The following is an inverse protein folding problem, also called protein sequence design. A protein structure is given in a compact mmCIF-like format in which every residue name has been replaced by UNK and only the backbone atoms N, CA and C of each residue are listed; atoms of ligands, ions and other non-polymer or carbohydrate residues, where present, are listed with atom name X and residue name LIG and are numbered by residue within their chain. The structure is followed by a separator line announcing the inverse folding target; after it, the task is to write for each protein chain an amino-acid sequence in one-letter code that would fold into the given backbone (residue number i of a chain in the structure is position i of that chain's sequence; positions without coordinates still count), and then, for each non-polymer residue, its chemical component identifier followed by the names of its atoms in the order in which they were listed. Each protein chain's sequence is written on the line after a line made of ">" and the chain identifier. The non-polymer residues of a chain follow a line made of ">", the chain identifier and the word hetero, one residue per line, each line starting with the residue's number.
data_IF_351428579428
#
_entry.id   IF_351428579428
#
_cell.length_a   1.000
_cell.length_b   1.000
_cell.length_c   1.000
_cell.angle_alpha   90.00
_cell.angle_beta   90.00
_cell.angle_gamma   90.00
#
_symmetry.space_group_name_H-M   'P 1'
#
loop_
_entity.id
_entity.type
_entity.pdbx_description
1 polymer ?
#
# COMPACT_ATOMS: atom_id res chain seq x y z
N UNK A 1 -8.16 -13.98 -22.79
CA UNK A 1 -6.61 -13.11 -22.39
C UNK A 1 -6.89 -11.41 -23.03
N UNK A 2 -6.66 -10.77 -21.87
CA UNK A 2 -6.67 -9.29 -21.85
C UNK A 2 -5.36 -8.61 -22.50
N UNK A 3 -5.07 -8.26 -23.94
CA UNK A 3 -3.87 -8.23 -24.42
C UNK A 3 -3.63 -6.32 -24.23
N UNK A 4 -2.46 -6.35 -22.86
CA UNK A 4 -1.74 -5.12 -22.28
C UNK A 4 -0.71 -4.71 -23.27
N UNK A 5 -0.89 -4.12 -24.17
CA UNK A 5 -0.44 -2.70 -25.05
C UNK A 5 1.00 -3.22 -25.02
N UNK A 6 1.39 -4.58 -26.36
CA UNK A 6 3.13 -4.45 -26.70
C UNK A 6 3.55 -3.85 -27.29
N UNK A 7 3.47 -2.73 -27.49
CA UNK A 7 3.72 -1.37 -28.39
C UNK A 7 4.08 0.01 -27.38
N UNK A 8 4.24 -0.15 -26.00
CA UNK A 8 4.53 1.43 -25.31
C UNK A 8 6.38 1.26 -25.33
N UNK A 9 7.04 2.43 -25.72
CA UNK A 9 8.08 2.48 -25.87
C UNK A 9 7.96 3.20 -24.01
N UNK A 10 8.72 1.96 -23.30
CA UNK A 10 9.03 3.02 -21.75
C UNK A 10 10.08 3.24 -21.93
N UNK A 11 9.83 4.61 -22.17
CA UNK A 11 11.21 6.04 -21.82
C UNK A 11 11.51 5.47 -20.61
N UNK A 12 12.51 5.17 -19.97
CA UNK A 12 13.43 5.42 -19.06
C UNK A 12 12.52 4.73 -17.99
N UNK A 13 12.51 3.21 -17.30
CA UNK A 13 11.81 2.75 -16.05
C UNK A 13 12.57 3.43 -15.01
N UNK A 14 12.23 4.69 -14.05
CA UNK A 14 13.05 5.60 -12.97
C UNK A 14 12.15 4.45 -11.65
N UNK A 15 14.00 3.70 -11.82
CA UNK A 15 13.61 2.43 -10.94
C UNK A 15 13.31 2.85 -8.89
N UNK A 16 11.96 3.14 -8.81
CA UNK A 16 11.87 3.60 -7.44
C UNK A 16 12.18 2.76 -6.52
N UNK A 17 13.23 2.89 -5.46
CA UNK A 17 13.79 2.10 -4.83
C UNK A 17 12.91 2.60 -2.94
N UNK A 18 12.89 1.83 -2.14
CA UNK A 18 12.60 2.12 -0.67
C UNK A 18 13.55 2.27 0.07
N UNK A 19 13.71 3.35 0.82
CA UNK A 19 14.72 3.66 1.91
C UNK A 19 14.84 2.49 3.18
N UNK A 20 16.56 2.31 3.58
CA UNK A 20 16.61 1.41 4.23
C UNK A 20 15.68 1.80 5.74
N UNK A 21 14.80 0.92 6.51
CA UNK A 21 15.06 1.35 7.87
C UNK A 21 14.14 0.91 8.48
N UNK A 22 12.87 1.03 9.74
CA UNK A 22 11.91 0.51 10.56
C UNK A 22 10.66 1.04 9.68
N UNK A 23 9.78 0.61 9.10
CA UNK A 23 8.67 0.59 8.84
C UNK A 23 7.83 0.14 9.97
N UNK A 24 6.34 1.04 10.48
CA UNK A 24 5.33 0.85 10.95
C UNK A 24 4.81 0.60 9.51
N UNK A 25 4.48 -1.18 9.97
CA UNK A 25 3.30 -1.44 8.53
C UNK A 25 1.86 -1.95 8.96
N UNK A 26 0.83 -1.81 8.19
CA UNK A 26 -0.42 -2.40 8.31
C UNK A 26 -0.88 -3.22 7.47
N UNK A 27 -1.32 -4.34 7.65
CA UNK A 27 -2.34 -5.63 6.45
C UNK A 27 -3.62 -5.41 6.77
N UNK A 28 -4.08 -5.31 5.64
CA UNK A 28 -5.81 -5.48 5.99
C UNK A 28 -6.59 -6.14 4.79
N UNK A 29 -7.44 -6.72 4.86
CA UNK A 29 -8.00 -7.76 3.50
C UNK A 29 -9.82 -6.87 3.49
N UNK A 30 -9.62 -6.46 2.51
CA UNK A 30 -10.34 -5.33 1.94
C UNK A 30 -10.50 -5.19 0.34
N UNK A 31 -11.30 -4.15 0.27
CA UNK A 31 -11.67 -4.01 -1.23
C UNK A 31 -10.33 -3.00 -1.28
N UNK A 32 -9.58 -2.60 -2.45
CA UNK A 32 -9.07 -1.72 -2.72
C UNK A 32 -9.90 -0.10 -3.22
N UNK A 33 -11.20 -0.50 -3.22
CA UNK A 33 -11.66 0.89 -3.41
C UNK A 33 -11.84 2.05 -2.23
N UNK A 34 -11.55 1.59 -1.50
CA UNK A 34 -12.40 1.94 -0.03
C UNK A 34 -10.74 1.96 1.21
N UNK A 35 -9.68 2.72 0.71
CA UNK A 35 -8.53 2.03 1.52
C UNK A 35 -8.33 3.31 2.63
N UNK A 36 -9.13 4.48 2.40
CA UNK A 36 -9.11 5.79 3.28
C UNK A 36 -9.18 5.21 4.61
N UNK A 37 -10.08 5.04 5.35
CA UNK A 37 -10.30 4.57 6.49
C UNK A 37 -9.08 3.36 7.08
N UNK A 38 -8.23 2.84 6.38
CA UNK A 38 -7.27 2.27 7.28
C UNK A 38 -5.62 2.93 7.08
N UNK A 39 -5.74 4.36 6.38
CA UNK A 39 -5.27 5.78 7.04
C UNK A 39 -5.60 6.25 8.12
N UNK A 40 -6.95 6.78 8.25
CA UNK A 40 -7.10 7.17 9.71
C UNK A 40 -6.36 5.90 11.37
N UNK A 41 -6.90 4.88 11.08
CA UNK A 41 -6.79 3.69 11.78
C UNK A 41 -4.74 3.94 12.07
N UNK A 42 -4.10 3.91 10.92
CA UNK A 42 -2.47 4.08 11.03
C UNK A 42 -2.01 5.17 11.53
N UNK A 43 -2.78 6.63 11.01
CA UNK A 43 -2.34 7.52 11.67
C UNK A 43 -2.69 8.10 13.00
N UNK A 44 -4.48 7.69 13.78
CA UNK A 44 -4.42 7.29 14.61
C UNK A 44 -3.63 6.89 15.34
N UNK A 45 -2.93 5.63 15.31
CA UNK A 45 -1.79 4.74 16.03
C UNK A 45 -0.13 5.69 16.26
N UNK A 46 -0.18 6.08 14.98
CA UNK A 46 1.14 7.01 15.06
C UNK A 46 1.06 8.37 15.84
N UNK A 47 -0.32 8.60 16.15
CA UNK A 47 -0.53 10.34 17.44
C UNK A 47 -1.04 9.43 18.50
N UNK A 48 -1.35 8.29 18.84
CA UNK A 48 -1.77 8.24 20.10
C UNK A 48 0.00 7.72 21.12
N UNK A 49 0.81 6.97 20.21
CA UNK A 49 1.93 6.90 20.56
C UNK A 49 3.11 7.27 20.23
N UNK A 50 2.54 8.77 19.45
CA UNK A 50 4.02 9.61 19.43
C UNK A 50 5.05 9.27 18.61
N UNK A 51 4.84 8.34 17.62
CA UNK A 51 5.47 7.89 16.73
C UNK A 51 6.19 9.30 15.25
N UNK A 52 7.38 9.13 14.86
CA UNK A 52 7.94 10.00 14.47
C UNK A 52 7.92 9.18 12.85
N UNK A 53 7.47 10.09 11.73
CA UNK A 53 7.33 9.19 10.58
C UNK A 53 8.56 10.00 9.47
N UNK A 54 8.79 9.74 8.85
CA UNK A 54 9.78 9.73 7.58
C UNK A 54 9.33 9.88 6.19
N UNK A 55 8.92 10.95 5.84
CA UNK A 55 8.62 10.86 3.94
C UNK A 55 6.85 10.38 4.07
N UNK A 56 6.78 9.64 2.91
CA UNK A 56 5.30 9.13 2.48
C UNK A 56 4.98 7.69 2.54
N UNK A 57 3.40 7.72 2.59
CA UNK A 57 3.15 6.34 2.97
C UNK A 57 3.16 5.52 1.51
N UNK A 58 3.30 4.00 1.69
CA UNK A 58 3.86 3.39 0.69
C UNK A 58 2.19 2.47 0.72
N UNK A 59 1.63 2.02 -0.22
CA UNK A 59 0.17 1.56 -0.24
C UNK A 59 0.57 -0.08 -1.57
N UNK A 60 0.74 -1.12 -0.72
CA UNK A 60 1.01 -2.34 -2.10
C UNK A 60 -0.50 -2.93 -1.77
N UNK A 61 -0.62 -3.22 -2.88
CA UNK A 61 -2.31 -4.62 -3.30
C UNK A 61 -0.76 -6.17 -3.18
N UNK A 62 -0.73 -6.69 -2.44
CA UNK A 62 0.22 -8.00 -3.02
C UNK A 62 -1.10 -9.22 -3.24
N UNK A 63 -2.21 -9.47 -3.04
CA UNK A 63 -2.71 -10.00 -3.76
C UNK A 63 -4.86 -9.50 -3.92
N UNK A 64 -4.79 -10.18 -5.27
CA UNK A 64 -6.29 -9.43 -5.71
C UNK A 64 -7.01 -10.84 -5.69
N UNK A 65 -8.26 -10.80 -5.41
CA UNK A 65 -9.30 -12.15 -5.02
C UNK A 65 -10.42 -11.64 -5.23
N UNK A 66 -11.28 -12.63 -5.77
CA UNK A 66 -12.79 -12.91 -5.62
C UNK A 66 -13.11 -13.48 -4.75
N UNK A 67 -13.57 -12.65 -3.75
CA UNK A 67 -14.94 -13.69 -2.60
C UNK A 67 -15.88 -14.53 -2.97
N UNK A 68 -16.19 -15.42 -2.33
CA UNK A 68 -17.41 -16.20 -2.70
C UNK A 68 -18.80 -15.82 -2.31
N UNK A 69 -19.00 -14.39 -2.10
CA UNK A 69 -19.94 -13.44 -2.14
C UNK A 69 -19.70 -12.72 -3.63
N UNK A 70 -18.90 -13.02 -4.58
CA UNK A 70 -18.57 -12.62 -6.15
C UNK A 70 -17.74 -11.10 -5.55
N UNK A 71 -17.71 -10.45 -4.26
CA UNK A 71 -16.96 -9.28 -4.22
C UNK A 71 -15.35 -9.07 -4.26
N UNK A 72 -15.06 -8.04 -4.87
CA UNK A 72 -13.29 -8.07 -5.11
C UNK A 72 -12.69 -7.76 -4.26
N UNK A 73 -12.11 -8.36 -3.14
CA UNK A 73 -11.12 -8.15 -2.14
C UNK A 73 -9.39 -7.90 -2.61
N UNK A 74 -8.75 -7.67 -1.70
CA UNK A 74 -7.83 -7.68 -1.74
C UNK A 74 -6.46 -7.94 -0.32
N UNK A 75 -5.55 -8.53 -0.24
CA UNK A 75 -4.37 -8.29 0.53
C UNK A 75 -3.95 -6.98 0.66
N UNK A 76 -4.23 -6.01 1.06
CA UNK A 76 -3.54 -4.86 1.15
C UNK A 76 -2.05 -4.26 2.58
N UNK A 77 -1.71 -3.39 1.86
CA UNK A 77 -0.62 -3.40 3.14
C UNK A 77 -0.11 -1.37 2.70
N UNK A 78 -0.34 -1.05 4.17
CA UNK A 78 -0.50 0.76 3.90
C UNK A 78 1.53 0.29 4.95
N UNK A 79 2.40 1.10 4.47
CA UNK A 79 3.84 1.71 5.61
C UNK A 79 4.51 2.60 5.25
N UNK A 80 5.05 2.83 6.00
CA UNK A 80 5.38 4.33 6.28
C UNK A 80 6.77 4.22 7.54
N UNK A 81 8.18 4.80 6.66
CA UNK A 81 9.17 4.89 7.90
C UNK A 81 9.20 5.45 8.57
N UNK A 82 10.11 4.99 10.40
CA UNK A 82 9.86 6.06 11.10
C UNK A 82 11.26 6.24 11.41
N UNK A 83 11.25 7.15 12.51
CA UNK A 83 12.96 7.36 13.63
C UNK A 83 12.84 6.40 14.49
N UNK A 84 14.20 5.91 14.98
CA UNK A 84 14.26 5.18 15.99
C UNK A 84 14.79 6.60 16.75
#
# INVERSE_FOLDING_TARGET
>A
MINLGENVSYKDDKIISMDKGNYLTMYFDDTYRDSGKYYDVIMEYIESNNIKTIGDFNEIYIMTRVGNDGKEKSLGQIEILIED
#
